data_IF_803483789695
#
_entry.id   IF_803483789695
#
_cell.length_a   1.000
_cell.length_b   1.000
_cell.length_c   1.000
_cell.angle_alpha   90.00
_cell.angle_beta   90.00
_cell.angle_gamma   90.00
#
_symmetry.space_group_name_H-M   'P 1'
#
loop_
_entity.id
_entity.type
_entity.pdbx_description
1 polymer ?
#
# COMPACT_ATOMS: atom_id res chain seq x y z
N UNK A 1 27.77 19.47 38.20
CA UNK A 1 26.54 19.17 37.55
C UNK A 1 25.45 19.10 36.67
N UNK A 2 24.83 20.49 36.49
CA UNK A 2 24.45 21.20 35.48
C UNK A 2 23.99 20.71 34.25
N UNK A 3 25.50 21.00 33.79
CA UNK A 3 25.59 20.73 32.09
C UNK A 3 24.80 19.13 31.50
N UNK A 4 25.44 18.14 32.48
CA UNK A 4 25.00 16.49 32.01
C UNK A 4 23.48 16.57 31.75
N UNK A 5 22.77 17.14 32.85
CA UNK A 5 21.12 17.32 33.22
C UNK A 5 20.72 18.25 31.99
N UNK A 6 21.26 18.86 31.15
CA UNK A 6 21.17 19.77 30.35
C UNK A 6 21.01 18.99 28.85
N UNK A 7 22.04 18.13 29.17
CA UNK A 7 22.51 17.15 27.68
C UNK A 7 21.25 15.86 27.69
N UNK A 8 21.07 15.20 28.68
CA UNK A 8 19.85 14.47 28.57
C UNK A 8 18.60 14.94 29.00
N UNK A 9 18.23 16.34 28.91
CA UNK A 9 16.64 16.81 28.76
C UNK A 9 16.69 17.14 27.08
N UNK A 10 18.03 18.05 26.60
CA UNK A 10 17.94 18.04 24.85
C UNK A 10 17.73 16.33 24.23
N UNK A 11 18.95 15.61 25.06
CA UNK A 11 18.26 14.55 23.72
C UNK A 11 16.68 13.99 23.88
N UNK A 12 16.26 13.98 25.41
CA UNK A 12 15.20 13.35 25.35
C UNK A 12 13.68 14.37 24.47
N UNK A 13 13.69 15.27 24.48
CA UNK A 13 13.55 16.42 23.20
C UNK A 13 13.54 15.78 21.65
N UNK A 14 14.47 15.47 21.76
CA UNK A 14 15.04 14.55 20.38
C UNK A 14 14.12 13.35 19.83
N UNK A 15 14.24 12.43 21.13
CA UNK A 15 13.99 11.12 21.15
C UNK A 15 12.14 11.74 20.91
N UNK A 16 11.46 12.53 21.43
CA UNK A 16 9.81 12.87 21.53
C UNK A 16 9.46 13.04 20.00
N UNK A 17 10.38 13.58 18.88
CA UNK A 17 10.08 14.22 18.30
C UNK A 17 10.43 13.08 16.77
N UNK A 18 10.65 11.91 17.07
CA UNK A 18 10.91 10.64 16.04
C UNK A 18 9.60 10.42 15.25
N UNK A 19 9.01 11.66 14.96
CA UNK A 19 7.71 11.63 14.35
C UNK A 19 7.87 10.96 13.08
N UNK A 20 7.64 9.31 12.44
CA UNK A 20 7.87 8.36 11.42
C UNK A 20 7.32 9.67 10.32
N UNK A 21 8.13 9.64 9.42
CA UNK A 21 8.06 11.03 8.71
C UNK A 21 6.64 10.17 7.78
N UNK A 22 6.01 10.93 7.46
CA UNK A 22 4.34 10.73 6.67
C UNK A 22 5.44 11.07 4.89
N UNK A 23 6.17 10.25 4.62
CA UNK A 23 7.57 10.28 3.36
C UNK A 23 6.67 11.02 2.24
N UNK A 24 6.88 11.92 1.08
CA UNK A 24 6.32 11.94 0.07
C UNK A 24 6.92 10.86 -0.86
N UNK A 25 5.95 10.17 -1.83
CA UNK A 25 6.33 8.49 -2.47
C UNK A 25 7.58 9.04 -3.21
N UNK A 26 8.97 8.50 -2.38
CA UNK A 26 10.42 8.58 -3.51
C UNK A 26 10.38 7.61 -4.43
N UNK A 27 9.62 6.35 -4.95
CA UNK A 27 9.44 5.65 -5.92
C UNK A 27 8.28 5.66 -7.07
N UNK A 28 8.74 6.24 -7.76
CA UNK A 28 7.76 6.24 -9.29
C UNK A 28 7.42 5.29 -10.37
N UNK A 29 6.20 4.51 -10.41
CA UNK A 29 5.85 3.73 -11.24
C UNK A 29 4.91 4.41 -12.43
N UNK A 30 5.54 3.86 -13.65
CA UNK A 30 5.12 4.18 -15.42
C UNK A 30 4.33 2.55 -15.61
N UNK A 31 2.99 2.66 -15.74
CA UNK A 31 2.22 1.72 -16.33
C UNK A 31 2.05 1.65 -17.97
N UNK A 32 2.09 0.37 -18.43
CA UNK A 32 1.79 0.48 -19.78
C UNK A 32 0.88 1.30 -20.20
N UNK A 33 1.22 2.27 -21.04
CA UNK A 33 0.17 2.92 -22.11
C UNK A 33 -1.02 2.84 -22.45
N UNK A 34 -1.40 1.54 -22.88
CA UNK A 34 -2.24 1.11 -22.56
C UNK A 34 -3.53 0.86 -21.40
N UNK A 35 -2.98 0.83 -20.49
CA UNK A 35 -2.93 0.61 -18.67
C UNK A 35 -3.48 2.29 -18.43
N UNK A 36 -2.57 3.26 -18.46
CA UNK A 36 -2.72 4.45 -18.13
C UNK A 36 -3.79 4.80 -18.62
N UNK A 37 -4.33 4.74 -20.25
CA UNK A 37 -4.92 5.49 -20.67
C UNK A 37 -6.96 4.86 -20.29
N UNK A 38 -6.58 3.55 -19.45
CA UNK A 38 -7.50 3.31 -19.45
C UNK A 38 -8.19 3.81 -17.90
N UNK A 39 -7.23 3.56 -17.22
CA UNK A 39 -7.07 4.61 -15.63
C UNK A 39 -7.21 5.64 -15.99
N UNK A 40 -6.78 6.61 -16.38
CA UNK A 40 -7.30 8.00 -16.81
C UNK A 40 -8.44 8.15 -17.03
N UNK A 41 -9.09 7.76 -17.79
CA UNK A 41 -11.03 7.57 -18.35
C UNK A 41 -11.06 6.86 -16.82
N UNK A 42 -10.89 6.22 -16.31
CA UNK A 42 -11.90 5.29 -14.72
C UNK A 42 -11.83 6.71 -14.25
N UNK A 43 -10.75 7.69 -13.85
CA UNK A 43 -10.00 8.86 -12.62
C UNK A 43 -10.98 9.64 -13.10
N UNK A 44 -11.85 10.00 -14.29
CA UNK A 44 -12.50 11.05 -14.73
C UNK A 44 -13.31 10.80 -13.78
N UNK A 45 -14.22 9.73 -13.23
CA UNK A 45 -15.71 9.47 -12.65
C UNK A 45 -15.10 10.42 -11.23
N UNK A 46 -15.95 11.32 -10.96
CA UNK A 46 -16.18 12.38 -9.46
C UNK A 46 -16.28 11.46 -8.30
N UNK A 47 -16.52 10.13 -8.08
CA UNK A 47 -16.38 8.75 -7.30
C UNK A 47 -15.38 8.82 -6.72
N UNK A 48 -13.91 8.84 -7.56
CA UNK A 48 -12.83 8.58 -7.25
C UNK A 48 -11.97 10.05 -6.58
N UNK A 49 -12.74 9.99 -5.24
CA UNK A 49 -12.03 11.23 -4.27
C UNK A 49 -10.66 10.32 -3.16
N UNK A 50 -9.77 11.07 -3.51
CA UNK A 50 -8.31 10.24 -3.37
C UNK A 50 -8.22 9.12 -3.13
N UNK A 51 -8.27 8.79 -4.97
CA UNK A 51 -7.82 7.40 -5.19
C UNK A 51 -6.34 6.87 -4.69
N UNK A 52 -6.41 5.48 -4.35
CA UNK A 52 -5.08 4.83 -4.53
C UNK A 52 -4.86 3.47 -5.33
N UNK A 53 -3.74 3.30 -5.52
CA UNK A 53 -3.91 1.84 -6.59
C UNK A 53 -3.06 0.39 -5.93
N UNK A 54 -3.61 -0.72 -5.93
CA UNK A 54 -3.00 -1.58 -5.29
C UNK A 54 -2.88 -2.93 -6.77
N UNK A 55 -1.14 -3.35 -6.70
CA UNK A 55 -1.03 -3.87 -7.65
C UNK A 55 -0.45 -5.40 -7.29
N UNK A 56 -0.89 -6.53 -8.06
CA UNK A 56 -1.33 -7.82 -7.93
C UNK A 56 -0.35 -8.29 -9.08
N UNK A 57 0.26 -9.30 -8.91
CA UNK A 57 0.86 -10.15 -9.54
C UNK A 57 0.23 -11.27 -9.60
N UNK A 58 -0.53 -12.12 -10.88
CA UNK A 58 -0.79 -13.18 -10.84
C UNK A 58 0.34 -14.55 -12.10
N UNK A 59 1.23 -14.97 -11.12
CA UNK A 59 2.09 -15.57 -12.69
C UNK A 59 2.41 -14.80 -13.51
N UNK A 60 2.40 -14.84 -15.11
CA UNK A 60 2.83 -13.90 -15.73
C UNK A 60 2.23 -12.44 -16.01
N UNK A 61 0.97 -12.24 -15.44
CA UNK A 61 0.21 -11.33 -15.55
C UNK A 61 0.01 -10.14 -14.30
N UNK A 62 -0.60 -9.44 -14.37
CA UNK A 62 -0.46 -8.24 -13.62
C UNK A 62 -2.49 -7.82 -13.36
N UNK A 63 -2.48 -7.58 -12.13
CA UNK A 63 -3.87 -6.63 -11.38
C UNK A 63 -3.30 -5.71 -11.39
N UNK A 64 -4.51 -4.49 -11.89
CA UNK A 64 -4.28 -3.45 -10.63
C UNK A 64 -5.45 -2.74 -10.66
N UNK A 65 -5.80 -2.40 -9.34
CA UNK A 65 -6.61 -2.17 -8.83
C UNK A 65 -6.74 -0.66 -8.60
N UNK A 66 -7.49 -0.19 -8.93
CA UNK A 66 -8.00 1.76 -8.72
C UNK A 66 -9.24 1.52 -7.56
N UNK A 67 -8.74 2.19 -6.42
CA UNK A 67 -9.66 2.43 -5.11
C UNK A 67 -9.62 3.24 -4.73
N UNK A 68 -11.43 3.94 -4.24
CA UNK A 68 -11.40 4.64 -3.55
C UNK A 68 -11.94 4.47 -2.42
N UNK A 69 -11.95 5.60 -1.15
CA UNK A 69 -12.53 6.00 -0.07
C UNK A 69 -11.56 5.67 0.89
N UNK A 70 -11.39 5.38 2.20
CA UNK A 70 -10.46 5.06 3.11
C UNK A 70 -9.44 5.04 2.80
N UNK A 71 -8.23 4.89 2.95
CA UNK A 71 -7.01 4.40 2.46
C UNK A 71 -6.70 3.63 4.10
N UNK A 72 -6.20 2.44 3.22
CA UNK A 72 -5.80 1.58 4.23
C UNK A 72 -4.54 2.24 4.82
N UNK A 73 -4.14 1.83 5.72
CA UNK A 73 -2.87 2.04 6.65
C UNK A 73 -1.12 1.77 5.60
N UNK A 74 -1.56 0.49 5.00
CA UNK A 74 -0.56 0.65 4.16
C UNK A 74 -0.08 2.10 2.75
N UNK A 75 -1.04 2.45 2.62
CA UNK A 75 -1.04 3.94 1.52
C UNK A 75 -0.54 4.90 2.38
N UNK A 76 -0.79 5.30 3.58
CA UNK A 76 -0.05 6.04 4.57
C UNK A 76 1.19 5.76 4.63
N UNK A 77 2.05 4.66 4.42
CA UNK A 77 2.89 4.27 5.14
C UNK A 77 3.80 4.06 3.48
N UNK A 78 3.22 3.95 2.33
CA UNK A 78 4.04 3.63 1.29
C UNK A 78 4.51 4.96 0.54
N UNK A 79 6.11 4.14 0.45
CA UNK A 79 7.24 5.37 -0.78
C UNK A 79 6.38 5.33 -1.94
N UNK A 80 5.53 4.40 -2.51
CA UNK A 80 5.33 4.06 -3.93
C UNK A 80 4.08 4.98 -4.72
N UNK A 81 4.06 5.18 -5.46
CA UNK A 81 3.19 6.12 -6.50
C UNK A 81 3.54 5.80 -8.05
N UNK A 82 2.14 5.09 -8.73
CA UNK A 82 2.18 5.60 -10.03
C UNK A 82 1.80 7.09 -10.60
N UNK A 83 2.51 7.61 -11.73
CA UNK A 83 2.17 8.35 -12.54
C UNK A 83 1.40 8.67 -13.29
N UNK A 84 0.14 9.56 -13.49
CA UNK A 84 -0.67 8.90 -14.11
C UNK A 84 -1.18 10.56 -14.78
N UNK A 85 -1.62 11.19 -15.61
CA UNK A 85 -2.26 12.51 -16.06
C UNK A 85 -1.93 13.70 -15.32
N UNK A 86 -0.13 13.88 -15.05
CA UNK A 86 0.65 14.81 -13.99
C UNK A 86 0.26 14.65 -12.34
N UNK A 87 -0.61 13.42 -12.47
CA UNK A 87 -1.12 13.62 -10.94
C UNK A 87 -0.11 12.24 -10.14
N UNK A 88 0.64 12.13 -8.99
CA UNK A 88 1.01 11.04 -8.40
C UNK A 88 0.35 10.31 -7.31
N UNK A 89 -0.34 8.88 -7.81
CA UNK A 89 -1.44 8.05 -7.19
C UNK A 89 -1.09 7.19 -6.41
N UNK A 90 -1.02 7.36 -5.14
CA UNK A 90 -0.60 6.11 -4.24
C UNK A 90 -0.69 4.48 -4.19
N UNK A 91 0.80 4.23 -4.33
CA UNK A 91 0.75 2.10 -4.87
C UNK A 91 1.04 1.76 -3.40
N UNK A 92 0.49 0.55 -3.46
CA UNK A 92 0.96 -0.98 -2.62
C UNK A 92 0.79 -1.57 -3.37
N UNK A 93 2.20 -2.85 -2.91
CA UNK A 93 1.96 -4.42 -3.78
C UNK A 93 1.13 -4.85 -2.48
N UNK A 94 -0.06 -5.62 -3.24
CA UNK A 94 -0.69 -6.84 -2.74
C UNK A 94 0.08 -7.46 -1.83
N UNK A 95 1.15 -7.49 -1.85
CA UNK A 95 2.24 -8.64 -0.95
C UNK A 95 2.27 -7.88 0.31
N UNK A 96 2.31 -6.49 0.11
CA UNK A 96 2.58 -6.06 1.47
C UNK A 96 1.75 -6.47 2.70
N UNK A 97 0.22 -6.48 1.95
CA UNK A 97 -0.83 -6.69 2.87
C UNK A 97 -1.07 -8.32 3.65
N UNK A 98 -0.27 -9.34 2.78
CA UNK A 98 0.27 -10.71 3.25
C UNK A 98 1.48 -10.74 4.59
N UNK A 99 2.60 -9.53 4.44
CA UNK A 99 3.49 -9.07 5.17
C UNK A 99 2.97 -8.44 6.54
N UNK A 100 2.23 -8.16 6.30
CA UNK A 100 1.24 -6.81 7.25
C UNK A 100 0.62 -7.81 8.76
N UNK A 101 0.49 -8.84 8.39
CA UNK A 101 -0.38 -9.50 9.42
C UNK A 101 0.67 -10.63 10.34
N UNK A 102 1.60 -10.16 11.31
CA UNK A 102 2.39 -10.79 12.07
C UNK A 102 1.57 -11.39 13.00
N UNK A 103 1.65 -13.07 13.58
CA UNK A 103 0.97 -13.73 14.26
C UNK A 103 2.19 -14.17 15.96
N UNK A 104 1.78 -13.66 16.60
CA UNK A 104 2.68 -14.38 17.82
C UNK A 104 3.11 -16.17 17.62
N UNK A 105 4.04 -16.58 17.40
CA UNK A 105 4.44 -17.97 17.14
C UNK A 105 3.41 -18.61 17.88
N UNK A 106 3.73 -18.38 19.31
CA UNK A 106 2.69 -19.40 20.52
C UNK A 106 1.56 -19.37 20.33
N UNK A 107 0.61 -18.63 19.29
CA UNK A 107 -0.78 -18.53 19.49
C UNK A 107 -1.27 -19.33 17.86
N UNK A 108 -0.23 -19.34 16.97
CA UNK A 108 -0.10 -19.69 16.05
C UNK A 108 -0.06 -21.32 16.46
N UNK A 109 0.93 -21.75 16.65
CA UNK A 109 1.01 -23.16 17.31
C UNK A 109 0.26 -23.46 18.19
N UNK A 110 -0.52 -22.79 19.00
CA UNK A 110 -2.13 -22.96 19.79
C UNK A 110 -3.30 -23.14 18.68
N UNK A 111 -3.27 -22.47 17.58
CA UNK A 111 -4.14 -22.15 16.84
C UNK A 111 -4.56 -23.86 16.11
N UNK A 112 -2.99 -24.55 15.03
CA UNK A 112 -2.72 -25.24 15.05
C UNK A 112 -2.80 -26.53 15.53
N UNK A 113 -2.68 -26.33 16.94
CA UNK A 113 -3.21 -27.51 18.14
C UNK A 113 -4.79 -27.74 18.13
N UNK A 114 -5.17 -26.77 17.49
CA UNK A 114 -6.60 -26.77 18.38
C UNK A 114 -7.56 -26.88 16.51
N UNK A 115 -7.49 -27.18 15.51
CA UNK A 115 -8.17 -27.30 14.13
C UNK A 115 -8.30 -25.72 13.46
N UNK A 116 -8.06 -24.47 14.26
CA UNK A 116 -8.11 -23.63 13.69
C UNK A 116 -7.38 -22.90 12.88
N UNK A 117 -8.20 -22.07 11.67
CA UNK A 117 -7.55 -21.69 10.82
C UNK A 117 -6.46 -20.51 11.13
N UNK A 118 -5.58 -20.41 9.89
CA UNK A 118 -4.59 -19.73 10.32
C UNK A 118 -5.37 -18.19 9.56
N UNK A 119 -5.49 -17.32 10.47
CA UNK A 119 -6.03 -16.19 10.04
C UNK A 119 -5.36 -15.65 8.89
N UNK A 120 -5.91 -15.67 7.27
CA UNK A 120 -5.16 -14.52 6.16
C UNK A 120 -6.42 -13.70 6.55
N UNK A 121 -5.59 -12.51 6.39
CA UNK A 121 -6.64 -11.35 6.12
C UNK A 121 -6.70 -10.69 4.56
N UNK A 122 -7.53 -11.41 3.38
CA UNK A 122 -7.18 -10.80 2.40
C UNK A 122 -8.28 -9.64 2.80
N UNK A 123 -7.91 -8.72 2.51
CA UNK A 123 -9.03 -7.22 2.44
C UNK A 123 -10.00 -7.56 0.76
N UNK A 124 -11.17 -8.23 0.77
CA UNK A 124 -11.69 -7.52 -0.10
C UNK A 124 -12.26 -6.71 -0.26
N UNK A 125 -11.31 -6.14 -2.06
CA UNK A 125 -12.03 -4.38 -2.07
C UNK A 125 -12.88 -4.27 -2.78
N UNK A 126 -13.64 -3.86 -1.72
CA UNK A 126 -15.21 -2.88 -2.16
C UNK A 126 -15.14 -1.34 -3.07
N UNK A 127 -16.11 -1.83 -4.11
CA UNK A 127 -15.74 -0.67 -4.92
C UNK A 127 -14.75 -0.23 -5.46
N UNK A 128 -13.68 -1.37 -6.43
CA UNK A 128 -12.82 -1.35 -7.65
C UNK A 128 -13.08 -1.53 -8.80
N UNK A 129 -12.33 -0.70 -9.38
CA UNK A 129 -12.04 -0.93 -10.97
C UNK A 129 -11.00 -1.49 -10.93
N UNK A 130 -10.72 -2.50 -11.86
CA UNK A 130 -9.66 -3.55 -11.61
C UNK A 130 -9.18 -3.69 -13.49
N UNK A 131 -7.61 -4.16 -13.79
CA UNK A 131 -7.13 -4.38 -14.98
C UNK A 131 -6.16 -5.15 -15.18
N UNK A 132 -6.42 -6.32 -15.88
CA UNK A 132 -5.54 -7.22 -15.76
C UNK A 132 -4.46 -7.20 -17.00
N UNK A 133 -3.51 -6.97 -17.27
CA UNK A 133 -2.61 -6.99 -18.18
C UNK A 133 -1.11 -7.84 -17.98
N UNK A 134 -0.93 -8.39 -19.32
CA UNK A 134 0.56 -8.59 -19.41
C UNK A 134 1.94 -7.65 -19.28
N UNK A 135 2.88 -7.97 -19.26
CA UNK A 135 4.23 -7.29 -18.80
C UNK A 135 4.40 -6.17 -19.97
N UNK A 136 3.74 -6.73 -21.58
CA UNK A 136 3.61 -5.49 -22.45
C UNK A 136 2.77 -4.20 -22.40
N UNK A 137 1.36 -5.11 -21.21
CA UNK A 137 0.15 -3.56 -21.59
C UNK A 137 -0.62 -4.57 -22.02
N UNK A 138 -0.45 -5.41 -23.23
CA UNK A 138 -1.94 -6.53 -23.21
C UNK A 138 -2.90 -6.83 -22.45
N UNK A 139 -3.97 -5.92 -22.19
CA UNK A 139 -4.93 -6.04 -21.46
C UNK A 139 -5.70 -7.65 -21.83
N UNK A 140 -5.84 -8.65 -20.57
CA UNK A 140 -6.46 -9.55 -20.39
C UNK A 140 -8.12 -9.56 -19.79
N UNK A 141 -9.09 -10.24 -20.57
CA UNK A 141 -10.83 -10.37 -19.68
C UNK A 141 -10.28 -11.48 -18.89
#
# INVERSE_FOLDING_TARGET
MRIKHFIVLICLVFLYNCNTQKYSSDIIYFLPTSVSEIIERELQNPNYKNPYMVLYKESDDYIIYVCRGKHPIFVQYSNRSVFINNDLIPLYFASDEYFAYAQKGKDVLKNMKNGKELIKRIYIKENTFSIKFDLSGKIKN
#
